data_IF_003925384351
#
_entry.id   IF_003925384351
#
_cell.length_a   1.000
_cell.length_b   1.000
_cell.length_c   1.000
_cell.angle_alpha   90.00
_cell.angle_beta   90.00
_cell.angle_gamma   90.00
#
_symmetry.space_group_name_H-M   'P 1'
#
loop_
_entity.id
_entity.type
_entity.pdbx_description
1 polymer ?
#
# COMPACT_ATOMS: atom_id res chain seq x y z
N UNK A 1 21.96 -23.67 10.25
CA UNK A 1 22.45 -22.01 10.18
C UNK A 1 20.96 -21.51 10.37
N UNK A 2 21.05 -20.71 11.39
CA UNK A 2 19.20 -20.80 11.66
C UNK A 2 19.29 -19.21 10.83
N UNK A 3 18.21 -19.47 10.27
CA UNK A 3 17.92 -18.50 8.85
C UNK A 3 16.91 -17.69 9.52
N UNK A 4 17.72 -16.30 9.88
CA UNK A 4 17.10 -15.08 10.12
C UNK A 4 16.01 -14.39 9.37
N UNK A 5 14.77 -15.21 8.96
CA UNK A 5 13.97 -14.28 8.03
C UNK A 5 14.05 -12.71 8.19
N UNK A 6 15.21 -11.95 7.23
CA UNK A 6 14.77 -10.71 7.09
C UNK A 6 13.43 -10.19 6.81
N UNK A 7 13.03 -9.31 7.93
CA UNK A 7 11.60 -8.78 7.37
C UNK A 7 11.85 -8.08 5.89
N UNK A 8 10.80 -8.61 5.51
CA UNK A 8 10.32 -7.91 4.18
C UNK A 8 10.26 -6.12 4.23
N UNK A 9 11.39 -5.78 3.60
CA UNK A 9 11.41 -4.29 3.46
C UNK A 9 10.11 -3.35 3.29
N UNK A 10 9.29 -4.27 2.60
CA UNK A 10 7.93 -3.64 2.60
C UNK A 10 7.27 -2.97 3.21
N UNK A 11 6.89 -1.28 3.59
CA UNK A 11 5.85 -1.08 4.64
C UNK A 11 4.50 -1.85 4.99
N UNK A 12 3.97 -2.17 5.99
CA UNK A 12 3.27 -2.69 6.74
C UNK A 12 2.04 -2.36 5.85
N UNK A 13 1.11 -2.60 5.31
CA UNK A 13 0.06 -2.36 4.80
C UNK A 13 -0.78 -1.85 5.83
N UNK A 14 -1.51 -0.52 5.34
CA UNK A 14 -2.36 0.24 6.39
C UNK A 14 -3.70 -0.55 7.22
N UNK A 15 -4.00 -0.39 8.20
CA UNK A 15 -5.06 -1.04 8.36
C UNK A 15 -6.64 -0.50 7.81
N UNK A 16 -7.13 -1.42 8.21
CA UNK A 16 -8.83 -1.18 7.64
C UNK A 16 -9.21 0.07 8.17
N UNK A 17 -9.44 -0.08 9.39
CA UNK A 17 -9.82 1.17 9.74
C UNK A 17 -8.78 2.46 9.21
N UNK A 18 -7.91 2.47 9.52
CA UNK A 18 -7.00 3.50 8.75
C UNK A 18 -7.25 3.85 7.42
N UNK A 19 -7.61 3.13 6.67
CA UNK A 19 -8.24 3.05 4.97
C UNK A 19 -9.16 3.82 5.20
N UNK A 20 -10.00 3.52 6.29
CA UNK A 20 -11.48 3.97 6.62
C UNK A 20 -11.44 5.60 6.28
N UNK A 21 -10.73 6.03 7.70
CA UNK A 21 -10.39 7.42 7.75
C UNK A 21 -9.74 8.10 6.95
N UNK A 22 -9.08 7.49 5.71
CA UNK A 22 -8.51 8.34 4.84
C UNK A 22 -9.56 8.54 3.77
N UNK A 23 -10.41 7.30 3.34
CA UNK A 23 -11.70 7.62 2.11
C UNK A 23 -12.66 8.44 3.06
N UNK A 24 -12.59 8.54 4.57
CA UNK A 24 -13.63 9.59 4.73
C UNK A 24 -15.10 9.22 4.46
N UNK A 25 -15.75 10.15 4.03
CA UNK A 25 -17.64 10.09 4.07
C UNK A 25 -17.42 9.29 2.80
N UNK A 26 -17.10 8.92 1.83
CA UNK A 26 -16.54 8.14 0.83
C UNK A 26 -17.21 6.49 1.64
N UNK A 27 -16.63 6.14 2.61
CA UNK A 27 -16.55 4.88 3.33
C UNK A 27 -17.82 4.74 4.16
N UNK A 28 -18.73 5.47 4.61
CA UNK A 28 -19.96 5.45 5.20
C UNK A 28 -20.75 4.78 4.29
N UNK A 29 -20.57 4.29 3.38
CA UNK A 29 -21.21 3.43 2.72
C UNK A 29 -20.76 2.05 2.31
N UNK A 30 -19.83 2.22 2.36
CA UNK A 30 -18.85 0.76 2.29
C UNK A 30 -18.89 -0.15 3.53
N UNK A 31 -18.80 -1.52 2.84
CA UNK A 31 -18.15 -2.73 3.71
C UNK A 31 -16.79 -2.94 4.31
N UNK A 32 -16.83 -3.32 4.77
CA UNK A 32 -15.04 -3.84 5.34
C UNK A 32 -14.48 -4.45 4.14
N UNK A 33 -15.10 -5.11 3.36
CA UNK A 33 -14.41 -5.96 2.15
C UNK A 33 -14.26 -5.01 0.90
N UNK A 34 -14.94 -3.91 1.07
CA UNK A 34 -14.73 -2.79 -0.23
C UNK A 34 -13.79 -1.79 0.27
N UNK A 35 -13.68 -2.31 1.32
CA UNK A 35 -12.64 -1.27 2.09
C UNK A 35 -11.10 -1.75 1.70
N UNK A 36 -11.60 -3.07 2.07
CA UNK A 36 -9.73 -3.70 1.55
C UNK A 36 -9.56 -4.52 0.46
N UNK A 37 -10.70 -4.49 -0.71
CA UNK A 37 -10.24 -4.06 -1.97
C UNK A 37 -9.78 -2.99 -2.21
N UNK A 38 -9.89 -1.83 -1.92
CA UNK A 38 -9.77 -0.13 -2.21
C UNK A 38 -8.12 -0.37 -1.70
N UNK A 39 -8.29 -0.89 -0.50
CA UNK A 39 -6.64 -0.82 0.65
C UNK A 39 -5.54 -1.75 -0.77
N UNK A 40 -5.99 -2.63 -0.73
CA UNK A 40 -4.99 -3.91 -1.64
C UNK A 40 -5.15 -3.16 -3.21
N UNK A 41 -5.72 -2.52 -3.66
CA UNK A 41 -5.59 -1.48 -4.51
C UNK A 41 -4.61 -0.64 -4.78
N UNK A 42 -4.51 0.27 -3.45
CA UNK A 42 -3.94 1.71 -3.40
C UNK A 42 -2.51 0.69 -2.97
N UNK A 43 -2.63 -0.18 -2.20
CA UNK A 43 -0.83 -0.65 -1.79
C UNK A 43 -0.13 -1.53 -3.20
N UNK A 44 -0.91 -1.67 -4.24
CA UNK A 44 -0.17 -1.81 -5.50
C UNK A 44 0.17 -1.09 -5.68
N UNK A 45 -0.75 0.16 -6.62
CA UNK A 45 -0.54 1.50 -7.17
C UNK A 45 0.74 2.34 -5.81
N UNK A 46 1.01 2.07 -5.41
CA UNK A 46 1.63 2.75 -4.07
C UNK A 46 3.11 2.12 -5.10
N UNK A 47 3.13 0.51 -4.71
CA UNK A 47 4.80 -0.04 -4.85
C UNK A 47 4.98 0.84 -6.90
N UNK A 48 3.44 0.71 -7.91
CA UNK A 48 4.22 0.95 -8.84
C UNK A 48 4.47 2.62 -8.90
N UNK A 49 3.93 3.22 -8.08
CA UNK A 49 4.41 4.22 -8.51
C UNK A 49 5.88 4.67 -7.86
N UNK A 50 6.47 4.10 -6.72
CA UNK A 50 7.56 3.50 -5.90
C UNK A 50 8.43 3.44 -7.45
N UNK A 51 8.26 2.08 -8.25
CA UNK A 51 8.97 1.97 -9.16
C UNK A 51 9.60 2.87 -10.59
N UNK A 52 8.43 3.40 -10.48
CA UNK A 52 8.29 4.40 -11.65
C UNK A 52 9.21 5.79 -11.30
N UNK A 53 9.24 6.12 -9.75
CA UNK A 53 10.34 7.06 -9.46
C UNK A 53 11.63 6.80 -9.58
N UNK A 54 11.63 5.39 -8.94
CA UNK A 54 13.23 4.98 -8.82
C UNK A 54 13.89 4.62 -10.54
N UNK A 55 12.46 4.49 -11.44
CA UNK A 55 12.82 4.26 -12.82
C UNK A 55 13.28 5.77 -14.01
N UNK A 56 12.35 6.77 -13.09
CA UNK A 56 12.69 8.26 -13.25
C UNK A 56 14.42 8.88 -12.94
N UNK A 57 14.49 8.70 -11.75
CA UNK A 57 15.88 8.75 -11.19
C UNK A 57 17.33 8.55 -11.88
N UNK A 58 16.86 6.67 -12.32
CA UNK A 58 17.75 5.95 -12.99
C UNK A 58 17.97 6.39 -14.58
N UNK A 59 16.99 6.70 -14.91
CA UNK A 59 17.37 7.83 -16.59
C UNK A 59 17.30 9.08 -16.48
N UNK A 60 17.63 9.49 -15.53
CA UNK A 60 18.09 11.27 -15.10
C UNK A 60 19.67 11.36 -14.46
N UNK A 61 20.23 10.21 -14.21
CA UNK A 61 21.48 10.05 -13.93
C UNK A 61 22.88 9.63 -15.27
#
# INVERSE_FOLDING_TARGET
>A
MEYVEQPDPRPEPISIARCRELLGEDAESMTDQDIEDIRRHADTMACIVVEMYQEQCRTSE
#
